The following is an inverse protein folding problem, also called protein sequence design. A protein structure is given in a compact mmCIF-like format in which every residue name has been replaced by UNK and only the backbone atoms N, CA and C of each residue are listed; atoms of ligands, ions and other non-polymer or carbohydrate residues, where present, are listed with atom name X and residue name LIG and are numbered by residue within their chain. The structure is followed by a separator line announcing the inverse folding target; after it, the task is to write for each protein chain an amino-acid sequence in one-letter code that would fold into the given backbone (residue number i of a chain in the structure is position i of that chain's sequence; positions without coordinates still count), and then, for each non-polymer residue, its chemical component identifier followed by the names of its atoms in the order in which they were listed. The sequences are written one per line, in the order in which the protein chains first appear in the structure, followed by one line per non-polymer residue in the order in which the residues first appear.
data_IF_527590626856
#
_entry.id   IF_527590626856
#
_cell.length_a   1.000
_cell.length_b   1.000
_cell.length_c   1.000
_cell.angle_alpha   90.00
_cell.angle_beta   90.00
_cell.angle_gamma   90.00
#
_symmetry.space_group_name_H-M   'P 1'
#
loop_
_entity.id
_entity.type
_entity.pdbx_description
1 polymer ?
#
# COMPACT_ATOMS: atom_id res chain seq x y z
N UNK A 1 -69.84 -46.08 0.27
CA UNK A 1 -69.52 -45.65 -0.79
C UNK A 1 -67.99 -45.21 -0.28
N UNK A 2 -67.08 -45.48 -1.32
CA UNK A 2 -65.58 -44.97 -1.05
C UNK A 2 -64.91 -45.14 -2.38
N UNK A 3 -64.82 -43.69 -2.66
CA UNK A 3 -64.73 -43.49 -4.06
C UNK A 3 -63.10 -43.48 -4.52
N UNK A 4 -62.85 -44.10 -5.60
CA UNK A 4 -61.57 -43.97 -6.10
C UNK A 4 -61.25 -42.47 -6.46
N UNK A 5 -59.68 -42.42 -6.50
CA UNK A 5 -58.98 -41.03 -7.50
C UNK A 5 -58.11 -40.19 -6.34
N UNK A 6 -56.48 -40.24 -6.94
CA UNK A 6 -56.37 -40.26 -7.72
C UNK A 6 -54.70 -40.02 -7.69
N UNK A 7 -53.64 -40.44 -9.13
CA UNK A 7 -52.04 -40.54 -8.68
C UNK A 7 -51.72 -39.12 -8.66
N UNK A 8 -50.63 -38.92 -8.93
CA UNK A 8 -49.16 -37.77 -8.80
C UNK A 8 -49.34 -36.15 -8.74
N UNK A 9 -48.79 -35.81 -8.06
CA UNK A 9 -48.41 -34.47 -8.12
C UNK A 9 -47.15 -34.58 -7.59
N UNK A 10 -45.32 -34.54 -8.58
CA UNK A 10 -44.49 -33.33 -9.00
C UNK A 10 -43.61 -32.97 -7.95
N UNK A 11 -42.47 -34.21 -7.72
CA UNK A 11 -41.18 -33.66 -7.44
C UNK A 11 -40.64 -32.19 -8.48
N UNK A 12 -40.79 -31.68 -7.76
CA UNK A 12 -39.99 -30.06 -8.66
C UNK A 12 -38.69 -29.80 -7.82
N UNK A 13 -37.75 -30.63 -7.57
CA UNK A 13 -36.74 -30.62 -6.72
C UNK A 13 -36.36 -29.26 -8.15
N UNK A 14 -36.38 -28.34 -8.14
CA UNK A 14 -35.46 -27.02 -8.66
C UNK A 14 -33.91 -26.71 -8.30
N UNK A 15 -33.40 -27.69 -8.63
CA UNK A 15 -32.06 -27.79 -8.82
C UNK A 15 -31.64 -26.69 -9.80
N UNK A 16 -31.73 -25.24 -9.23
CA UNK A 16 -31.33 -24.25 -10.05
C UNK A 16 -29.99 -23.79 -9.89
N UNK A 17 -28.88 -24.37 -10.35
CA UNK A 17 -27.74 -23.84 -10.54
C UNK A 17 -27.29 -22.75 -9.79
N UNK A 18 -26.53 -23.29 -8.57
CA UNK A 18 -25.20 -22.61 -7.95
C UNK A 18 -24.35 -22.33 -9.01
N UNK A 19 -24.63 -21.37 -9.92
CA UNK A 19 -23.79 -19.88 -10.42
C UNK A 19 -22.43 -20.02 -10.17
N UNK A 20 -21.77 -20.10 -10.33
CA UNK A 20 -20.47 -19.87 -11.16
C UNK A 20 -20.01 -18.97 -9.89
N UNK A 21 -19.29 -19.25 -8.89
CA UNK A 21 -18.16 -18.69 -8.09
C UNK A 21 -17.14 -18.21 -8.80
N UNK A 22 -17.55 -17.09 -9.85
CA UNK A 22 -16.58 -16.10 -10.26
C UNK A 22 -15.80 -15.87 -9.19
N UNK A 23 -14.77 -16.01 -9.63
CA UNK A 23 -13.36 -16.26 -8.70
C UNK A 23 -13.07 -14.27 -8.89
N UNK A 24 -13.99 -13.45 -8.53
CA UNK A 24 -13.71 -12.17 -8.18
C UNK A 24 -11.88 -11.79 -7.93
N UNK A 25 -11.32 -11.84 -8.69
CA UNK A 25 -9.66 -12.12 -9.16
C UNK A 25 -9.94 -10.79 -7.16
N UNK A 26 -8.89 -11.32 -6.30
CA UNK A 26 -9.06 -10.24 -4.91
C UNK A 26 -8.44 -9.11 -5.73
N UNK A 27 -8.54 -8.08 -6.19
CA UNK A 27 -7.89 -6.96 -6.28
C UNK A 27 -7.11 -6.39 -5.06
N UNK A 28 -5.99 -6.61 -4.83
CA UNK A 28 -4.99 -6.13 -4.16
C UNK A 28 -4.85 -4.67 -3.85
N UNK A 29 -4.63 -4.35 -2.83
CA UNK A 29 -4.09 -2.40 -2.54
C UNK A 29 -3.08 -2.17 -3.30
N UNK A 30 -2.19 -3.21 -3.43
CA UNK A 30 -0.56 -2.66 -3.86
C UNK A 30 -0.70 -3.58 -5.75
N UNK A 31 -0.09 -3.43 -6.57
CA UNK A 31 0.39 -4.08 -7.32
C UNK A 31 1.16 -4.55 -7.15
N UNK A 32 1.89 -5.75 -7.93
CA UNK A 32 2.94 -6.69 -7.38
C UNK A 32 4.35 -5.56 -8.06
N UNK A 33 3.82 -4.73 -9.40
CA UNK A 33 4.69 -3.81 -9.06
C UNK A 33 5.58 -2.58 -8.31
N UNK A 34 4.33 -2.24 -8.16
CA UNK A 34 4.29 -1.30 -6.60
C UNK A 34 5.16 -1.69 -5.46
N UNK A 35 4.64 -2.99 -5.47
CA UNK A 35 5.30 -4.20 -4.06
C UNK A 35 6.88 -4.52 -4.45
N UNK A 36 7.25 -4.57 -5.76
CA UNK A 36 8.37 -5.02 -6.10
C UNK A 36 9.47 -3.44 -5.91
N UNK A 37 8.47 -2.50 -6.49
CA UNK A 37 9.64 -0.95 -6.00
C UNK A 37 9.59 -0.42 -4.59
N UNK A 38 8.61 -1.02 -3.98
CA UNK A 38 8.87 -0.85 -2.27
C UNK A 38 10.21 -1.33 -1.79
N UNK A 39 10.62 -2.86 -2.39
CA UNK A 39 11.38 -3.91 -2.11
C UNK A 39 12.61 -3.31 -2.04
N UNK A 40 12.57 -2.44 -3.43
CA UNK A 40 13.53 -1.93 -4.25
C UNK A 40 14.20 -0.94 -3.39
N UNK A 41 12.99 0.08 -3.12
CA UNK A 41 13.29 1.27 -2.31
C UNK A 41 14.08 1.25 -0.75
N UNK A 42 13.62 0.18 -0.40
CA UNK A 42 13.79 -0.65 0.96
C UNK A 42 15.60 -0.46 0.79
N UNK A 43 15.56 -1.66 0.20
CA UNK A 43 17.43 -1.73 -0.08
C UNK A 43 18.34 -0.92 -0.80
N UNK A 44 17.64 0.13 -1.21
CA UNK A 44 17.98 1.66 -1.61
C UNK A 44 18.21 2.32 -0.22
N UNK A 45 17.18 2.21 0.41
CA UNK A 45 17.74 3.07 1.94
C UNK A 45 18.83 2.20 2.69
N UNK A 46 18.83 0.77 2.90
CA UNK A 46 20.02 0.41 3.53
C UNK A 46 20.86 0.96 2.77
N UNK A 47 21.64 0.96 1.70
CA UNK A 47 22.40 1.60 1.15
C UNK A 47 22.91 2.89 1.09
N UNK A 48 21.55 3.47 1.50
CA UNK A 48 21.98 5.48 1.68
C UNK A 48 22.61 5.13 3.39
N UNK A 49 21.76 4.56 4.12
CA UNK A 49 22.12 4.16 5.57
C UNK A 49 23.43 3.76 5.69
N UNK A 50 24.11 3.50 5.23
CA UNK A 50 25.52 2.89 5.09
C UNK A 50 26.55 4.35 4.75
N UNK A 51 25.85 5.35 4.39
CA UNK A 51 26.65 6.81 4.05
C UNK A 51 27.26 7.15 5.57
N UNK A 52 28.20 8.15 6.06
CA UNK A 52 28.92 8.91 7.28
C UNK A 52 27.51 9.57 7.53
N UNK A 53 26.63 10.59 6.97
CA UNK A 53 25.89 11.71 6.97
C UNK A 53 24.60 11.09 7.45
N UNK A 54 24.04 9.87 7.04
CA UNK A 54 22.89 8.57 7.94
C UNK A 54 22.84 8.45 8.89
N UNK A 55 24.29 9.13 9.75
CA UNK A 55 24.31 8.59 11.04
C UNK A 55 24.26 9.85 12.04
N UNK A 56 23.78 10.96 11.37
CA UNK A 56 23.26 12.76 12.03
C UNK A 56 22.58 12.07 12.78
N UNK A 57 22.31 12.34 14.16
CA UNK A 57 21.04 13.06 15.19
C UNK A 57 19.94 13.23 14.28
N UNK A 58 20.03 14.32 13.64
CA UNK A 58 19.04 15.51 13.17
C UNK A 58 17.89 14.86 12.26
N UNK A 59 19.17 13.29 11.61
CA UNK A 59 18.17 12.31 10.71
C UNK A 59 17.50 11.61 11.07
N UNK A 60 17.97 10.63 12.06
CA UNK A 60 17.37 9.79 13.04
C UNK A 60 15.98 9.55 12.75
N UNK A 61 15.22 10.55 13.08
CA UNK A 61 13.72 11.07 13.21
C UNK A 61 13.13 10.41 11.85
N UNK A 62 13.41 11.26 11.05
CA UNK A 62 13.25 10.87 9.55
C UNK A 62 13.54 9.58 8.45
N UNK A 63 14.90 9.25 8.85
CA UNK A 63 14.80 7.82 8.78
C UNK A 63 14.30 6.74 9.25
N UNK A 64 13.99 6.51 10.23
CA UNK A 64 12.76 5.84 11.35
C UNK A 64 11.49 5.86 10.71
N UNK A 65 11.06 7.18 10.16
CA UNK A 65 9.50 7.77 9.84
C UNK A 65 9.80 6.73 8.21
N UNK A 66 10.75 6.90 7.54
CA UNK A 66 10.78 6.81 6.23
C UNK A 66 10.88 4.98 6.39
N UNK A 67 11.66 4.63 7.15
CA UNK A 67 11.75 3.16 7.26
C UNK A 67 10.21 2.55 7.49
N UNK A 68 9.29 3.19 8.56
CA UNK A 68 8.08 2.49 8.78
C UNK A 68 7.23 2.29 8.02
N UNK A 69 7.18 3.62 7.09
CA UNK A 69 6.80 3.73 6.13
C UNK A 69 6.62 2.47 4.56
N UNK A 70 8.12 1.96 4.58
CA UNK A 70 8.51 0.92 3.77
C UNK A 70 7.70 -0.14 4.45
N UNK A 71 8.34 -0.48 6.02
CA UNK A 71 7.60 -1.91 6.60
C UNK A 71 6.29 -2.04 6.81
N UNK A 72 5.41 -0.51 6.55
CA UNK A 72 4.01 -0.82 6.41
C UNK A 72 3.31 -1.12 5.18
N UNK A 73 4.33 -0.87 3.90
CA UNK A 73 3.66 -0.73 2.75
C UNK A 73 4.12 -2.30 2.38
N UNK A 74 4.91 -3.07 3.11
CA UNK A 74 5.33 -4.29 2.51
C UNK A 74 4.12 -5.16 2.85
N UNK A 75 4.01 -4.71 4.65
CA UNK A 75 2.67 -5.37 5.41
C UNK A 75 1.36 -5.43 4.60
N UNK A 76 1.42 -4.12 3.39
CA UNK A 76 -0.01 -4.44 3.06
C UNK A 76 -0.10 -5.43 1.49
N UNK A 77 0.20 -6.13 1.48
CA UNK A 77 0.76 -7.01 -0.09
C UNK A 77 -0.33 -7.79 -0.29
N UNK A 78 -1.13 -8.39 1.26
CA UNK A 78 -2.38 -8.89 1.34
C UNK A 78 -3.63 -8.33 1.50
N UNK A 79 -3.55 -7.15 1.70
CA UNK A 79 -4.47 -6.05 1.69
C UNK A 79 -5.45 -6.03 0.29
N UNK A 80 -6.51 -6.52 0.80
CA UNK A 80 -7.44 -5.90 -0.68
C UNK A 80 -8.01 -4.50 -0.49
N UNK A 81 -8.28 -4.25 -1.84
CA UNK A 81 -8.03 -2.76 -2.65
C UNK A 81 -9.50 -2.48 -2.05
N UNK A 82 -9.01 -1.09 -1.57
CA UNK A 82 -10.63 -0.61 -1.16
C UNK A 82 -10.72 1.28 -2.26
N UNK A 83 -11.28 1.71 -2.04
CA UNK A 83 -11.18 3.50 -2.14
C UNK A 83 -10.46 4.28 -1.48
N UNK A 84 -11.14 3.37 -0.15
CA UNK A 84 -10.41 4.56 1.35
C UNK A 84 -9.33 3.79 1.08
N UNK A 85 -8.96 2.67 1.35
CA UNK A 85 -7.30 2.34 1.52
C UNK A 85 -6.02 2.83 0.36
N UNK A 86 -7.32 2.87 -0.70
CA UNK A 86 -6.35 3.29 -1.95
C UNK A 86 -5.72 4.87 -1.56
N UNK A 87 -6.78 5.77 -1.43
CA UNK A 87 -6.52 7.09 -0.81
C UNK A 87 -5.62 7.19 0.13
N UNK A 88 -5.57 6.21 1.05
CA UNK A 88 -4.44 6.68 2.35
C UNK A 88 -3.54 5.80 2.07
N UNK A 89 -2.88 5.12 0.75
CA UNK A 89 -2.01 4.48 0.45
C UNK A 89 -1.37 6.12 -0.20
N UNK A 90 -1.91 6.09 -0.84
CA UNK A 90 -1.79 7.51 -2.06
C UNK A 90 -1.27 8.57 -1.32
N UNK A 91 -2.03 8.99 -0.18
CA UNK A 91 -1.21 10.35 1.17
C UNK A 91 -0.38 10.00 1.46
N UNK A 92 0.03 8.17 1.56
CA UNK A 92 1.06 8.02 2.45
C UNK A 92 2.38 8.18 1.33
N UNK A 93 2.30 7.57 -0.02
CA UNK A 93 3.48 7.65 -0.95
C UNK A 93 3.65 8.78 -1.30
N UNK A 94 3.06 10.10 -1.20
CA UNK A 94 3.21 11.31 -1.38
C UNK A 94 3.83 11.87 -0.08
N UNK A 95 3.98 11.23 1.29
CA UNK A 95 4.75 11.93 1.98
C UNK A 95 6.26 11.45 2.03
N UNK A 96 5.84 9.50 1.79
CA UNK A 96 7.78 8.79 1.73
C UNK A 96 8.17 9.59 0.78
N UNK A 97 7.42 10.49 -0.44
CA UNK A 97 8.12 11.11 -1.58
C UNK A 97 8.98 11.99 -0.99
N UNK A 98 8.04 13.02 -0.48
CA UNK A 98 8.90 14.32 0.42
C UNK A 98 10.39 13.35 1.26
N UNK A 99 9.69 12.51 2.22
CA UNK A 99 10.97 11.93 3.08
C UNK A 99 12.21 11.58 2.24
N UNK A 100 12.16 10.54 1.04
CA UNK A 100 13.05 10.39 -0.01
C UNK A 100 13.37 11.20 -0.36
N UNK A 101 13.01 12.83 -1.22
CA UNK A 101 13.63 13.94 -1.54
C UNK A 101 14.50 14.91 -0.69
N UNK A 102 13.97 14.47 1.02
CA UNK A 102 14.78 15.32 1.84
C UNK A 102 16.45 14.52 2.31
N UNK A 103 15.79 12.92 2.45
CA UNK A 103 17.03 12.74 2.51
C UNK A 103 17.82 12.35 1.73
N UNK A 104 17.77 12.16 0.38
CA UNK A 104 18.65 12.21 -0.60
C UNK A 104 19.34 13.69 -0.76
N UNK A 105 18.42 14.77 -0.60
CA UNK A 105 19.28 15.95 -0.39
C UNK A 105 20.04 16.20 0.79
N UNK A 106 19.67 16.03 1.65
CA UNK A 106 21.09 16.43 3.14
C UNK A 106 21.87 14.98 2.79
N UNK A 107 21.93 13.95 2.70
CA UNK A 107 22.61 13.13 2.94
C UNK A 107 23.87 12.78 2.06
N UNK A 108 22.81 13.22 0.24
CA UNK A 108 24.13 12.53 -0.89
C UNK A 108 24.24 13.99 -1.06
N UNK A 109 23.44 15.50 -1.32
CA UNK A 109 23.66 15.86 -1.82
C UNK A 109 24.32 17.27 -0.78
N UNK A 110 24.33 16.29 0.29
CA UNK A 110 25.14 17.68 1.26
C UNK A 110 24.60 18.54 1.79
N UNK A 111 23.12 18.90 1.64
CA UNK A 111 22.58 19.88 1.75
C UNK A 111 22.34 20.52 3.08
N UNK A 112 21.90 21.96 3.16
CA UNK A 112 21.37 21.88 5.01
C UNK A 112 20.50 21.75 5.11
N UNK A 113 19.96 20.86 6.46
CA UNK A 113 18.51 20.31 6.67
C UNK A 113 17.51 21.34 6.82
N UNK A 114 17.65 22.68 7.19
CA UNK A 114 17.00 23.62 7.63
C UNK A 114 16.31 24.04 6.28
N UNK A 115 17.32 23.56 5.04
CA UNK A 115 16.89 24.89 3.90
C UNK A 115 15.99 24.06 3.17
N UNK A 116 16.28 22.59 2.89
CA UNK A 116 15.51 21.84 2.57
C UNK A 116 14.36 21.38 2.90
N UNK A 117 13.77 21.39 4.33
CA UNK A 117 12.65 21.76 4.81
C UNK A 117 12.00 22.82 4.44
N UNK A 118 12.39 24.05 4.86
CA UNK A 118 11.79 25.76 4.61
C UNK A 118 11.24 25.42 3.10
N UNK A 119 11.98 24.68 1.83
CA UNK A 119 11.72 24.67 0.55
C UNK A 119 10.24 23.72 0.47
N UNK A 120 10.44 22.70 1.26
CA UNK A 120 9.40 21.77 1.52
C UNK A 120 7.93 22.44 1.62
N UNK A 121 8.27 23.38 3.12
CA UNK A 121 6.88 23.87 3.64
C UNK A 121 6.56 24.31 2.49
N UNK A 122 7.35 25.56 1.70
CA UNK A 122 6.35 26.54 0.41
C UNK A 122 6.34 25.92 -0.11
N UNK A 123 6.85 24.37 -1.16
CA UNK A 123 5.94 23.85 -1.69
C UNK A 123 4.45 23.06 -1.35
N UNK A 124 4.41 22.61 -0.30
CA UNK A 124 3.14 22.34 0.50
C UNK A 124 2.09 23.80 0.26
N UNK A 125 2.25 24.93 0.59
CA UNK A 125 1.63 26.42 0.97
C UNK A 125 0.67 26.71 -0.78
N UNK A 126 1.31 26.57 -1.08
CA UNK A 126 1.21 26.90 -2.77
C UNK A 126 0.13 26.06 -3.62
#
# INVERSE_FOLDING_TARGET
MSTLTTIEEEQEVSVEEISETRDSEIELLLSDEELRDVYGKKRSLETLLTHPRAKTVSLQGYINMLTTYYDAFISYQDLKHTKKEREKLEGSMKRVANLEDLLIRVIVREEKLLTVLAEHKKRMTQ
#
